data_IF_716082755651
#
_entry.id   IF_716082755651
#
_cell.length_a   1.000
_cell.length_b   1.000
_cell.length_c   1.000
_cell.angle_alpha   90.00
_cell.angle_beta   90.00
_cell.angle_gamma   90.00
#
_symmetry.space_group_name_H-M   'P 1'
#
loop_
_entity.id
_entity.type
_entity.pdbx_description
1 polymer ?
#
# COMPACT_ATOMS: atom_id res chain seq x y z
N UNK A 1 -57.94 8.06 -41.17
CA UNK A 1 -58.43 8.76 -40.12
C UNK A 1 -58.36 8.08 -38.85
N UNK A 2 -58.14 8.67 -38.25
CA UNK A 2 -58.22 8.65 -36.28
C UNK A 2 -57.44 9.47 -35.76
N UNK A 3 -57.12 10.75 -35.42
CA UNK A 3 -56.60 11.83 -34.60
C UNK A 3 -56.92 11.19 -33.06
N UNK A 4 -55.71 10.68 -32.04
CA UNK A 4 -56.31 10.60 -30.66
C UNK A 4 -55.22 11.82 -30.59
N UNK A 5 -55.79 13.26 -29.94
CA UNK A 5 -55.49 14.51 -29.08
C UNK A 5 -55.10 14.12 -27.74
N UNK A 6 -53.51 13.65 -27.21
CA UNK A 6 -53.50 13.53 -26.15
C UNK A 6 -53.55 15.11 -25.01
N UNK A 7 -54.55 15.24 -24.16
CA UNK A 7 -54.36 16.54 -23.19
C UNK A 7 -53.42 16.15 -22.24
N UNK A 8 -52.16 17.20 -21.79
CA UNK A 8 -51.45 17.34 -21.14
C UNK A 8 -52.47 18.25 -19.95
N UNK A 9 -52.41 17.40 -18.52
CA UNK A 9 -53.03 18.04 -17.40
C UNK A 9 -51.40 18.86 -16.64
N UNK A 10 -50.56 20.06 -16.79
CA UNK A 10 -50.58 20.73 -15.67
C UNK A 10 -50.92 20.82 -14.29
N UNK A 11 -50.29 20.09 -13.35
CA UNK A 11 -50.60 20.75 -12.29
C UNK A 11 -49.41 21.22 -11.86
N UNK A 12 -49.71 22.48 -11.40
CA UNK A 12 -49.05 23.60 -10.40
C UNK A 12 -48.83 23.22 -9.33
N UNK A 13 -48.27 22.67 -9.00
CA UNK A 13 -47.67 22.83 -6.71
C UNK A 13 -47.37 24.10 -6.55
N UNK A 14 -48.01 24.97 -5.58
CA UNK A 14 -47.54 25.84 -4.84
C UNK A 14 -46.84 25.21 -3.39
N UNK A 15 -45.38 25.53 -3.41
CA UNK A 15 -44.93 25.24 -2.10
C UNK A 15 -45.10 26.49 -1.30
N UNK A 16 -45.55 26.27 -0.01
CA UNK A 16 -45.41 27.27 1.36
C UNK A 16 -44.18 27.10 1.61
N UNK A 17 -43.25 28.81 1.51
CA UNK A 17 -42.39 28.70 2.74
C UNK A 17 -42.51 28.71 3.62
N UNK A 18 -41.97 28.20 4.25
CA UNK A 18 -41.93 27.85 5.78
C UNK A 18 -40.99 29.02 6.21
N UNK A 19 -40.50 30.15 7.07
CA UNK A 19 -39.86 30.80 7.56
C UNK A 19 -39.50 29.76 8.69
N UNK A 20 -38.23 29.03 8.76
CA UNK A 20 -38.03 28.42 10.28
C UNK A 20 -37.10 29.77 10.78
N UNK A 21 -37.02 30.07 11.95
CA UNK A 21 -36.30 31.20 12.74
C UNK A 21 -34.46 30.44 13.08
N UNK A 22 -33.70 30.59 12.81
CA UNK A 22 -32.47 30.38 13.20
C UNK A 22 -31.97 30.80 14.50
N UNK A 23 -31.80 30.48 15.44
CA UNK A 23 -31.35 30.50 16.90
C UNK A 23 -30.02 30.91 16.99
N UNK A 24 -29.60 32.12 17.18
CA UNK A 24 -28.03 32.29 17.37
C UNK A 24 -27.12 31.55 18.20
N UNK A 25 -26.05 31.03 17.97
CA UNK A 25 -24.92 30.17 18.59
C UNK A 25 -25.30 30.68 20.42
N UNK A 26 -24.96 29.68 21.40
CA UNK A 26 -24.64 30.55 22.46
C UNK A 26 -23.34 30.70 22.53
N UNK A 27 -22.92 31.58 23.76
CA UNK A 27 -21.96 32.12 23.83
C UNK A 27 -20.79 31.06 24.60
N UNK A 28 -19.30 30.86 24.30
CA UNK A 28 -18.88 30.10 25.00
C UNK A 28 -18.50 30.13 26.77
N UNK A 29 -18.63 29.14 27.33
CA UNK A 29 -18.55 29.39 28.67
C UNK A 29 -17.15 29.93 29.31
N UNK A 30 -17.35 30.81 30.24
CA UNK A 30 -15.85 31.09 30.93
C UNK A 30 -14.41 30.14 31.38
N UNK A 31 -13.68 30.72 30.68
CA UNK A 31 -12.25 30.05 30.98
C UNK A 31 -11.82 30.29 32.72
N UNK A 32 -11.81 29.23 33.53
CA UNK A 32 -10.88 29.21 34.48
C UNK A 32 -10.67 29.91 35.22
N UNK A 33 -10.09 31.00 35.84
CA UNK A 33 -9.09 31.82 36.76
C UNK A 33 -8.12 31.24 37.03
N UNK A 34 -6.69 31.62 36.80
CA UNK A 34 -5.30 31.42 37.36
C UNK A 34 -5.58 30.90 39.41
N UNK A 35 -5.30 29.68 39.49
CA UNK A 35 -5.55 30.33 40.75
C UNK A 35 -4.33 31.34 41.61
N UNK A 36 -4.37 31.37 42.73
CA UNK A 36 -3.43 32.09 43.72
C UNK A 36 -2.00 32.12 43.84
N UNK A 37 -1.10 32.24 43.52
CA UNK A 37 0.21 31.78 44.33
C UNK A 37 0.35 32.41 45.75
N UNK A 38 0.39 31.62 46.68
CA UNK A 38 0.64 31.55 47.92
C UNK A 38 2.00 31.87 48.16
N UNK A 39 2.01 33.14 48.64
CA UNK A 39 3.30 34.10 49.03
C UNK A 39 3.97 33.52 50.63
N UNK A 40 5.12 32.84 50.41
CA UNK A 40 6.11 32.18 51.57
C UNK A 40 6.33 33.72 52.01
N UNK A 41 6.31 34.29 52.76
CA UNK A 41 7.34 35.41 53.96
C UNK A 41 8.85 34.91 54.19
N UNK A 42 9.35 34.89 53.68
CA UNK A 42 10.52 34.70 54.04
C UNK A 42 11.55 35.29 55.20
N UNK A 43 11.62 35.09 55.98
CA UNK A 43 12.53 35.46 57.36
C UNK A 43 13.58 35.25 57.54
N UNK A 44 14.43 36.77 57.86
CA UNK A 44 15.63 36.74 57.39
C UNK A 44 16.83 36.47 58.22
N UNK A 45 16.88 35.81 59.38
CA UNK A 45 17.88 35.67 60.74
C UNK A 45 17.86 33.93 61.03
N UNK A 46 18.30 33.27 59.91
CA UNK A 46 19.40 31.88 60.25
C UNK A 46 20.32 31.92 59.05
N UNK A 47 20.99 32.34 59.67
CA UNK A 47 22.81 31.91 58.87
C UNK A 47 22.51 30.16 58.84
N UNK A 48 22.65 29.55 57.29
CA UNK A 48 23.01 28.15 57.16
C UNK A 48 24.59 27.89 57.55
N UNK A 49 24.92 26.68 58.09
CA UNK A 49 26.55 26.43 58.11
C UNK A 49 26.65 26.48 56.34
N UNK A 50 28.20 26.43 56.25
CA UNK A 50 28.46 26.55 55.26
C UNK A 50 28.35 24.82 54.28
N UNK A 51 27.34 24.80 53.27
CA UNK A 51 27.77 23.30 52.49
C UNK A 51 28.65 23.78 51.71
N UNK A 52 29.84 22.82 51.66
CA UNK A 52 30.44 22.45 50.34
C UNK A 52 30.39 22.73 49.26
N UNK A 53 30.78 23.37 48.67
CA UNK A 53 30.64 23.60 47.20
C UNK A 53 30.79 22.08 46.33
N UNK A 54 29.13 21.94 45.47
CA UNK A 54 29.49 20.78 44.53
C UNK A 54 30.35 20.35 43.55
N UNK A 55 31.22 19.53 43.83
CA UNK A 55 32.37 19.23 42.79
C UNK A 55 31.68 19.75 41.63
N UNK A 56 32.48 20.64 40.41
CA UNK A 56 31.96 20.62 39.27
C UNK A 56 32.16 19.24 38.58
N UNK A 57 30.79 18.30 38.30
CA UNK A 57 30.60 17.14 37.12
C UNK A 57 31.46 17.81 35.92
N UNK A 58 32.44 16.80 35.15
CA UNK A 58 33.13 16.64 34.21
C UNK A 58 32.10 17.55 33.23
N UNK A 59 31.91 18.52 32.25
CA UNK A 59 31.48 19.13 31.29
C UNK A 59 31.75 17.78 30.40
N UNK A 60 30.46 17.31 29.99
CA UNK A 60 30.99 16.25 28.71
C UNK A 60 30.71 17.78 27.48
N UNK A 61 31.76 17.77 26.82
CA UNK A 61 31.98 18.46 25.63
C UNK A 61 30.65 18.29 24.94
N UNK A 62 30.28 19.15 24.16
CA UNK A 62 29.54 18.55 22.99
C UNK A 62 29.70 17.61 22.01
N UNK A 63 30.84 17.64 21.91
CA UNK A 63 31.78 16.74 20.78
C UNK A 63 32.16 15.42 20.91
N UNK A 64 31.30 14.68 22.52
CA UNK A 64 30.84 13.51 22.52
C UNK A 64 30.33 12.93 22.45
N UNK A 65 29.02 14.00 22.05
CA UNK A 65 27.92 12.94 21.24
C UNK A 65 27.42 12.89 19.67
N UNK A 66 27.80 11.50 19.62
CA UNK A 66 27.67 10.72 18.95
C UNK A 66 26.54 10.67 17.90
N UNK A 67 25.18 11.46 17.27
CA UNK A 67 23.94 11.70 17.20
C UNK A 67 24.00 10.71 15.82
N UNK A 68 23.73 9.49 16.06
CA UNK A 68 23.33 8.70 14.97
C UNK A 68 22.29 8.26 14.40
N UNK A 69 22.14 9.52 13.20
CA UNK A 69 20.52 9.64 13.11
C UNK A 69 20.84 8.41 11.97
N UNK A 70 20.38 6.95 12.38
CA UNK A 70 20.29 6.12 12.20
C UNK A 70 18.74 5.64 11.87
N UNK A 71 17.77 5.73 10.52
CA UNK A 71 16.37 5.56 10.61
C UNK A 71 16.25 3.53 10.47
N UNK A 72 15.50 3.15 11.31
CA UNK A 72 14.95 1.31 11.16
C UNK A 72 14.71 1.22 9.71
N UNK A 73 14.94 0.22 8.82
CA UNK A 73 14.84 0.11 7.63
C UNK A 73 13.93 -1.60 7.79
N UNK A 74 12.40 -1.09 7.91
CA UNK A 74 11.41 -2.66 8.16
C UNK A 74 11.58 -3.48 6.28
N UNK A 75 11.80 -4.72 6.72
CA UNK A 75 11.65 -5.19 5.70
C UNK A 75 10.85 -6.26 5.04
N UNK A 76 9.72 -5.94 5.14
CA UNK A 76 8.93 -7.16 4.70
C UNK A 76 9.37 -8.39 3.52
N UNK A 77 8.90 -9.40 4.31
CA UNK A 77 9.38 -10.76 3.85
C UNK A 77 8.31 -11.92 3.68
N UNK A 78 7.94 -12.53 2.75
CA UNK A 78 6.74 -13.61 2.98
C UNK A 78 7.87 -15.03 2.34
N UNK A 79 7.76 -16.07 3.34
CA UNK A 79 8.34 -17.09 3.05
C UNK A 79 7.30 -18.36 3.38
N UNK A 80 7.35 -18.71 1.83
CA UNK A 80 6.46 -20.23 1.37
C UNK A 80 7.19 -21.61 1.56
N UNK A 81 6.71 -22.23 1.77
CA UNK A 81 6.87 -23.63 1.17
C UNK A 81 6.70 -24.09 0.03
N UNK A 82 7.31 -25.46 -0.64
CA UNK A 82 7.01 -25.60 -1.97
C UNK A 82 5.33 -25.40 -2.69
N UNK A 83 4.74 -26.03 -1.46
CA UNK A 83 2.97 -25.19 -1.67
C UNK A 83 2.36 -24.45 -1.76
N UNK A 84 3.24 -23.41 -1.52
CA UNK A 84 2.57 -22.11 -1.46
C UNK A 84 2.00 -21.90 -0.26
N UNK A 85 2.10 -22.70 1.18
CA UNK A 85 1.91 -22.51 2.30
C UNK A 85 2.77 -21.47 3.11
N UNK A 86 2.33 -20.61 3.76
CA UNK A 86 3.28 -19.45 4.46
C UNK A 86 4.32 -20.21 5.53
N UNK A 87 5.46 -20.19 5.87
CA UNK A 87 6.31 -20.60 6.94
C UNK A 87 6.46 -20.04 7.54
N UNK A 88 5.47 -19.98 8.60
CA UNK A 88 5.74 -19.23 10.12
C UNK A 88 6.11 -19.62 11.47
N UNK A 89 7.08 -20.07 11.57
CA UNK A 89 7.90 -20.50 12.33
C UNK A 89 9.36 -20.32 12.36
N UNK A 90 10.19 -19.53 11.76
CA UNK A 90 11.39 -18.98 11.58
C UNK A 90 11.79 -17.92 12.60
N UNK A 91 12.93 -18.04 13.22
CA UNK A 91 13.55 -17.11 14.17
C UNK A 91 14.48 -16.27 12.88
N UNK A 92 15.13 -14.95 14.06
CA UNK A 92 16.09 -14.57 13.55
C UNK A 92 17.30 -14.85 12.90
N UNK A 93 17.59 -15.62 13.83
CA UNK A 93 18.64 -16.79 13.20
C UNK A 93 18.81 -17.43 11.97
N UNK A 94 17.32 -17.78 11.81
CA UNK A 94 17.22 -18.44 10.18
C UNK A 94 17.34 -17.60 9.13
N UNK A 95 17.57 -16.07 9.33
CA UNK A 95 17.81 -15.52 7.77
C UNK A 95 18.63 -14.79 8.04
N UNK A 96 19.43 -14.76 6.78
CA UNK A 96 21.13 -14.07 6.56
C UNK A 96 20.24 -12.86 5.48
N UNK A 97 20.63 -11.68 6.18
CA UNK A 97 21.03 -10.05 5.06
C UNK A 97 21.74 -9.97 4.57
N UNK A 98 22.26 -9.31 3.61
CA UNK A 98 23.04 -8.80 2.96
C UNK A 98 22.47 -7.34 2.39
N UNK A 99 23.13 -6.44 2.18
CA UNK A 99 23.38 -4.93 1.73
C UNK A 99 24.53 -4.68 1.18
N UNK A 100 23.73 -4.05 -0.23
CA UNK A 100 25.21 -3.91 -1.46
C UNK A 100 26.11 -5.50 -1.41
N UNK A 101 25.51 -6.96 -1.34
CA UNK A 101 26.55 -7.77 -1.04
C UNK A 101 26.95 -8.49 0.92
N UNK A 102 27.15 -7.24 0.90
CA UNK A 102 27.96 -7.07 2.80
C UNK A 102 27.00 -7.57 3.41
N UNK A 103 27.25 -8.61 4.43
CA UNK A 103 26.64 -9.21 5.75
C UNK A 103 26.08 -7.60 6.57
N UNK A 104 24.59 -8.05 6.84
CA UNK A 104 23.54 -7.24 7.41
C UNK A 104 22.86 -7.46 8.65
N UNK A 105 23.06 -7.14 9.91
CA UNK A 105 22.63 -7.83 11.16
C UNK A 105 21.16 -7.00 11.46
N UNK A 106 20.75 -8.41 11.51
CA UNK A 106 18.83 -7.92 11.62
C UNK A 106 18.78 -7.56 13.15
N UNK A 107 18.25 -6.39 13.48
CA UNK A 107 17.97 -6.16 14.79
C UNK A 107 16.60 -6.90 15.45
N UNK A 108 15.51 -6.96 14.60
CA UNK A 108 14.34 -7.37 15.02
C UNK A 108 14.00 -8.12 13.69
N UNK A 109 12.80 -9.31 14.04
CA UNK A 109 12.01 -9.81 13.47
C UNK A 109 10.80 -10.10 13.96
N UNK A 110 9.55 -9.21 13.77
CA UNK A 110 8.49 -9.38 13.96
C UNK A 110 7.45 -10.16 13.17
N UNK A 111 6.42 -10.41 13.06
CA UNK A 111 5.31 -10.56 11.91
C UNK A 111 4.28 -9.17 12.17
N UNK A 112 4.20 -8.66 10.55
CA UNK A 112 3.19 -7.82 10.09
C UNK A 112 1.81 -7.85 11.43
N UNK A 113 1.76 -7.02 11.94
CA UNK A 113 0.54 -6.56 12.62
C UNK A 113 0.50 -5.24 12.22
N UNK A 114 1.41 -4.34 11.09
CA UNK A 114 0.96 -3.20 10.44
C UNK A 114 -0.02 -2.76 9.69
N UNK A 115 -0.75 -1.96 9.97
CA UNK A 115 -1.80 -1.92 8.88
C UNK A 115 -1.65 -2.19 7.44
N UNK A 116 -2.27 -2.32 6.37
CA UNK A 116 -2.39 -2.29 5.42
C UNK A 116 -2.94 -1.10 4.72
N UNK A 117 -2.28 -0.52 3.80
CA UNK A 117 -2.77 0.28 2.60
C UNK A 117 -2.66 -0.03 1.46
N UNK A 118 -3.78 -0.75 0.82
CA UNK A 118 -3.90 -1.26 -0.41
C UNK A 118 -4.22 -0.11 -1.60
N UNK A 119 -3.92 -0.30 -2.49
CA UNK A 119 -4.03 0.32 -3.64
C UNK A 119 -4.49 -0.89 -4.45
N UNK A 120 -5.87 -0.79 -5.06
CA UNK A 120 -6.22 -1.58 -6.28
C UNK A 120 -6.53 -0.95 -7.58
N UNK A 121 -5.46 -0.99 -8.66
CA UNK A 121 -5.47 -0.74 -9.95
C UNK A 121 -6.21 -1.99 -10.77
N UNK A 122 -7.33 -1.39 -11.62
CA UNK A 122 -7.71 -2.28 -12.41
C UNK A 122 -8.03 -2.09 -13.58
N UNK A 123 -7.74 -2.85 -14.62
CA UNK A 123 -8.13 -2.30 -15.70
C UNK A 123 -9.17 -2.34 -16.02
N UNK A 124 -9.26 -0.95 -17.14
CA UNK A 124 -10.36 -0.52 -17.59
C UNK A 124 -10.37 -0.12 -19.27
N UNK A 125 -9.36 -1.07 -19.90
CA UNK A 125 -9.06 -0.37 -21.55
C UNK A 125 -10.14 -1.48 -22.05
N UNK A 126 -10.23 -1.33 -23.19
CA UNK A 126 -10.77 -1.87 -24.51
C UNK A 126 -10.06 -3.61 -24.22
N UNK A 127 -9.13 -4.02 -23.97
CA UNK A 127 -8.46 -5.41 -24.21
C UNK A 127 -9.00 -6.23 -23.01
N UNK A 128 -9.54 -5.57 -21.62
CA UNK A 128 -10.12 -6.75 -20.43
C UNK A 128 -11.64 -6.93 -20.52
N UNK A 129 -12.60 -6.57 -22.10
CA UNK A 129 -13.90 -6.74 -22.26
C UNK A 129 -14.22 -8.23 -21.84
N UNK A 130 -13.62 -9.21 -21.52
CA UNK A 130 -13.86 -10.77 -22.08
C UNK A 130 -13.85 -11.11 -20.58
N UNK A 131 -12.31 -10.31 -19.34
CA UNK A 131 -12.11 -10.93 -18.26
C UNK A 131 -13.23 -9.94 -17.69
N UNK A 132 -13.72 -8.72 -17.74
CA UNK A 132 -14.30 -7.86 -16.79
C UNK A 132 -15.84 -8.17 -15.74
N UNK A 133 -16.54 -9.14 -16.18
CA UNK A 133 -17.20 -9.33 -14.97
C UNK A 133 -16.95 -10.63 -14.02
N UNK A 134 -15.81 -11.34 -14.27
CA UNK A 134 -15.11 -12.25 -13.56
C UNK A 134 -14.35 -11.44 -12.73
N UNK A 135 -13.12 -10.21 -13.09
CA UNK A 135 -12.36 -9.53 -12.07
C UNK A 135 -13.19 -8.73 -11.56
N UNK A 136 -14.66 -8.04 -11.80
CA UNK A 136 -15.19 -7.13 -10.76
C UNK A 136 -15.59 -7.96 -9.29
N UNK A 137 -16.33 -9.42 -9.80
CA UNK A 137 -16.30 -10.70 -8.83
C UNK A 137 -15.32 -11.07 -7.89
N UNK A 138 -14.30 -11.29 -8.55
CA UNK A 138 -13.15 -11.53 -7.40
C UNK A 138 -12.53 -10.55 -6.61
N UNK A 139 -12.64 -9.01 -7.15
CA UNK A 139 -12.01 -7.97 -6.93
C UNK A 139 -13.57 -7.79 -5.46
N UNK A 140 -14.73 -7.95 -5.52
CA UNK A 140 -15.52 -7.91 -4.29
C UNK A 140 -15.27 -8.76 -3.64
N UNK A 141 -14.93 -10.02 -3.47
CA UNK A 141 -14.52 -11.49 -2.96
C UNK A 141 -13.00 -10.95 -2.07
N UNK A 142 -12.14 -10.06 -2.88
CA UNK A 142 -10.76 -10.13 -2.33
C UNK A 142 -10.73 -8.74 -0.79
N UNK A 143 -11.48 -8.06 -1.52
CA UNK A 143 -11.72 -6.69 -0.02
C UNK A 143 -12.51 -7.62 0.68
N UNK A 144 -13.17 -7.81 1.04
CA UNK A 144 -13.55 -9.08 2.10
C UNK A 144 -13.02 -9.97 2.72
N UNK A 145 -12.22 -10.25 2.24
CA UNK A 145 -10.91 -11.15 2.43
C UNK A 145 -9.71 -10.83 3.29
N UNK A 146 -9.56 -9.44 2.62
CA UNK A 146 -7.92 -9.13 2.67
C UNK A 146 -8.13 -7.73 3.57
N UNK A 147 -9.36 -6.88 3.59
CA UNK A 147 -8.99 -6.00 5.02
C UNK A 147 -10.11 -6.56 6.11
N UNK A 148 -9.02 -5.87 7.07
CA UNK A 148 -9.46 -5.23 8.86
C UNK A 148 -10.05 -4.33 9.04
N UNK A 149 -11.47 -4.19 8.69
CA UNK A 149 -12.10 -3.03 8.95
C UNK A 149 -11.84 -1.93 10.35
N UNK A 150 -11.31 -2.70 11.32
CA UNK A 150 -10.61 -1.73 12.13
C UNK A 150 -9.05 -1.59 11.82
N UNK A 151 -8.34 -1.22 11.15
CA UNK A 151 -7.33 -0.95 10.94
C UNK A 151 -6.99 -1.06 9.19
N UNK A 152 -7.32 -1.66 8.40
CA UNK A 152 -6.69 -1.67 6.74
C UNK A 152 -7.36 -0.68 6.14
N UNK A 153 -7.02 0.06 5.45
CA UNK A 153 -7.79 1.18 4.32
C UNK A 153 -6.98 0.58 3.02
N UNK A 154 -8.44 0.47 1.84
CA UNK A 154 -8.01 0.81 0.36
C UNK A 154 -8.40 2.04 -0.42
N UNK A 155 -8.13 1.80 -1.64
CA UNK A 155 -8.32 2.67 -2.34
C UNK A 155 -8.71 2.14 -3.55
N UNK A 156 -9.14 2.44 -4.42
CA UNK A 156 -9.17 1.83 -5.90
C UNK A 156 -9.43 2.69 -7.08
N UNK A 157 -8.67 2.36 -8.04
CA UNK A 157 -8.23 3.23 -9.54
C UNK A 157 -8.49 2.22 -10.76
N UNK A 158 -9.21 3.02 -11.29
CA UNK A 158 -9.49 2.87 -12.35
C UNK A 158 -8.25 3.29 -13.55
N UNK A 159 -7.60 2.04 -14.51
CA UNK A 159 -7.11 2.35 -15.56
C UNK A 159 -7.18 2.39 -16.92
N UNK A 160 -6.77 2.91 -17.99
CA UNK A 160 -7.77 2.91 -18.91
C UNK A 160 -6.43 3.93 -19.57
N UNK A 161 -6.81 4.92 -20.76
CA UNK A 161 -5.87 5.71 -21.32
C UNK A 161 -5.62 6.87 -20.52
N UNK A 162 -6.19 7.02 -19.25
CA UNK A 162 -5.78 7.73 -17.99
C UNK A 162 -6.27 7.13 -16.64
N UNK A 163 -5.96 6.87 -15.70
CA UNK A 163 -6.16 6.71 -14.04
C UNK A 163 -6.67 7.40 -13.52
N UNK A 164 -7.86 6.95 -13.10
CA UNK A 164 -8.68 7.43 -11.92
C UNK A 164 -8.83 6.65 -10.92
N UNK A 165 -8.88 7.90 -9.94
CA UNK A 165 -8.93 7.18 -8.46
C UNK A 165 -11.04 7.51 -8.37
N UNK A 166 -11.20 5.98 -8.09
CA UNK A 166 -12.33 5.85 -8.46
C UNK A 166 -13.39 5.47 -6.75
N UNK A 167 -12.67 5.40 -6.10
CA UNK A 167 -12.70 5.37 -4.45
C UNK A 167 -11.44 5.82 -3.71
N UNK A 168 -11.60 6.84 -2.58
CA UNK A 168 -9.99 7.17 -1.70
C UNK A 168 -10.26 5.96 -0.51
N UNK A 169 -9.17 6.11 0.26
CA UNK A 169 -8.82 5.32 1.01
C UNK A 169 -10.28 5.29 2.36
N UNK A 170 -10.63 3.74 2.15
CA UNK A 170 -11.76 3.42 3.08
C UNK A 170 -11.62 2.10 3.60
N UNK A 171 -11.99 1.95 4.78
CA UNK A 171 -12.19 0.45 5.17
C UNK A 171 -13.68 0.45 5.24
N UNK A 172 -14.79 0.69 4.70
CA UNK A 172 -15.82 0.41 3.93
C UNK A 172 -15.76 -0.65 2.55
N UNK A 173 -16.00 -1.82 2.58
CA UNK A 173 -16.03 -3.00 1.82
C UNK A 173 -17.08 -2.54 0.66
N UNK A 174 -18.32 -2.23 1.32
CA UNK A 174 -19.59 -1.93 0.58
C UNK A 174 -19.33 -0.39 -0.68
N UNK A 175 -18.67 0.52 0.04
CA UNK A 175 -18.22 1.36 -0.78
C UNK A 175 -17.27 1.11 -2.09
N UNK A 176 -16.30 0.16 -1.62
CA UNK A 176 -15.25 -0.49 -2.59
C UNK A 176 -15.87 -0.78 -4.03
N UNK A 177 -17.06 -1.82 -3.31
CA UNK A 177 -18.30 -2.82 -3.89
C UNK A 177 -19.09 -2.27 -5.02
N UNK A 178 -19.37 -0.98 -4.40
CA UNK A 178 -20.05 0.09 -5.40
C UNK A 178 -19.37 1.01 -6.33
N UNK A 179 -18.41 1.47 -5.99
CA UNK A 179 -16.98 1.83 -7.18
C UNK A 179 -16.59 0.76 -7.77
N UNK A 180 -16.30 -0.32 -7.95
CA UNK A 180 -15.94 -1.37 -8.93
C UNK A 180 -17.17 -1.69 -9.59
N UNK A 181 -18.39 -1.77 -8.78
CA UNK A 181 -19.83 -2.21 -10.11
C UNK A 181 -20.03 -1.18 -10.55
N UNK A 182 -19.63 -0.15 -10.39
CA UNK A 182 -20.13 1.32 -10.76
C UNK A 182 -19.35 2.12 -12.57
N UNK A 183 -18.32 0.96 -12.50
CA UNK A 183 -17.25 1.28 -13.29
C UNK A 183 -18.13 1.02 -14.89
N UNK A 184 -17.38 2.37 -15.51
CA UNK A 184 -18.03 2.41 -17.29
C UNK A 184 -17.61 0.74 -17.52
N UNK A 185 -18.14 0.87 -19.06
CA UNK A 185 -17.75 -0.21 -20.06
C UNK A 185 -16.11 -0.21 -20.72
N UNK A 186 -15.62 -1.03 -20.24
CA UNK A 186 -14.02 -0.74 -20.59
C UNK A 186 -14.24 -0.41 -22.00
N UNK A 187 -12.79 1.25 -22.33
CA UNK A 187 -12.85 1.61 -23.18
C UNK A 187 -11.30 2.11 -23.34
N UNK A 188 -10.40 2.27 -24.27
CA UNK A 188 -9.32 3.37 -25.07
C UNK A 188 -8.07 2.36 -24.42
N UNK A 189 -7.34 2.72 -24.37
CA UNK A 189 -5.61 2.21 -24.38
C UNK A 189 -5.70 1.97 -22.42
N UNK A 190 -4.20 1.87 -22.87
CA UNK A 190 -3.91 1.19 -21.01
C UNK A 190 -3.14 2.42 -20.88
N UNK A 191 -2.69 3.14 -19.75
CA UNK A 191 -1.75 3.75 -19.00
C UNK A 191 -1.47 2.83 -18.05
N UNK A 192 -1.02 1.43 -17.89
CA UNK A 192 -0.68 0.88 -16.55
C UNK A 192 0.72 1.50 -15.94
N UNK A 193 1.76 1.87 -16.65
CA UNK A 193 2.63 2.26 -15.97
C UNK A 193 2.10 3.63 -14.85
N UNK A 194 2.32 4.44 -15.48
CA UNK A 194 1.45 5.91 -15.27
C UNK A 194 0.55 5.47 -14.07
N UNK A 195 -0.42 4.81 -13.87
CA UNK A 195 -0.96 4.07 -13.00
C UNK A 195 -0.51 3.83 -11.93
N UNK A 196 0.20 3.00 -12.12
CA UNK A 196 1.28 2.31 -10.92
C UNK A 196 1.85 3.74 -10.12
N UNK A 197 2.80 4.37 -10.92
CA UNK A 197 3.16 5.75 -10.08
C UNK A 197 2.40 6.41 -9.64
N UNK A 198 0.92 6.79 -10.08
CA UNK A 198 -0.07 7.68 -9.33
C UNK A 198 -0.27 6.82 -8.31
N UNK A 199 -0.46 5.33 -8.06
CA UNK A 199 -1.18 4.86 -7.41
C UNK A 199 0.21 4.74 -6.07
N UNK A 200 1.49 4.73 -6.51
CA UNK A 200 2.80 3.98 -5.30
C UNK A 200 2.97 5.83 -4.79
N UNK A 201 2.35 6.82 -4.97
CA UNK A 201 2.69 8.16 -4.95
C UNK A 201 1.54 8.63 -4.00
N UNK A 202 0.34 8.17 -4.34
CA UNK A 202 -0.63 8.13 -3.26
C UNK A 202 -0.54 7.62 -2.11
N UNK A 203 0.16 6.05 -1.69
CA UNK A 203 0.39 5.22 -0.83
C UNK A 203 1.42 5.97 -0.17
N UNK A 204 2.41 6.86 -0.73
CA UNK A 204 3.55 7.23 -0.27
C UNK A 204 4.13 7.67 1.15
N UNK A 205 2.32 9.08 1.13
CA UNK A 205 2.09 9.66 2.50
C UNK A 205 1.90 8.90 3.67
N UNK A 206 1.23 7.53 3.19
CA UNK A 206 0.12 6.88 4.29
C UNK A 206 1.42 6.03 5.40
N UNK A 207 1.30 5.68 6.67
CA UNK A 207 1.60 5.00 7.79
C UNK A 207 0.90 4.03 7.38
N UNK A 208 1.86 2.34 7.36
CA UNK A 208 1.45 1.36 7.38
C UNK A 208 2.03 0.46 6.08
N UNK A 209 1.78 -0.52 5.53
CA UNK A 209 2.58 -1.17 4.59
C UNK A 209 1.42 -1.07 3.48
N UNK A 210 2.71 -0.36 2.54
CA UNK A 210 2.21 -0.21 1.23
C UNK A 210 1.66 -1.30 -0.12
N UNK A 211 0.76 -1.94 -0.02
CA UNK A 211 0.39 -2.94 -1.36
C UNK A 211 -0.37 -1.94 -2.49
N UNK A 212 -0.22 -2.53 -3.40
CA UNK A 212 -0.48 -2.47 -4.47
C UNK A 212 -1.02 -4.09 -5.57
N UNK A 213 -2.71 -3.88 -5.90
CA UNK A 213 -2.69 -5.36 -6.47
C UNK A 213 -2.98 -4.55 -7.98
N UNK A 214 -2.64 -4.88 -8.14
CA UNK A 214 -2.69 -4.97 -10.28
C UNK A 214 -3.62 -6.29 -10.76
N UNK A 215 -4.63 -5.76 -11.25
CA UNK A 215 -5.71 -6.35 -11.52
C UNK A 215 -5.74 -6.21 -13.52
N UNK A 216 -4.95 -6.95 -14.25
CA UNK A 216 -5.02 -6.35 -15.99
C UNK A 216 -4.46 -7.51 -16.52
N UNK A 217 -4.39 -7.27 -18.49
CA UNK A 217 -3.22 -8.10 -19.01
C UNK A 217 -1.89 -7.76 -19.21
N UNK A 218 -1.78 -7.00 -18.08
CA UNK A 218 -0.34 -6.41 -18.24
C UNK A 218 0.25 -5.24 -19.60
N UNK A 219 -1.19 -5.27 -20.34
CA UNK A 219 -0.23 -4.39 -21.50
C UNK A 219 -0.33 -2.91 -20.76
N UNK A 220 0.72 -2.14 -21.99
CA UNK A 220 0.54 -0.95 -21.52
C UNK A 220 1.21 -0.17 -23.32
N UNK A 221 -0.20 0.58 -22.96
CA UNK A 221 0.09 1.55 -24.96
C UNK A 221 -0.02 2.47 -24.56
N UNK A 222 0.02 3.65 -23.74
CA UNK A 222 -0.22 4.87 -23.48
C UNK A 222 0.31 5.72 -22.56
N UNK A 223 1.23 4.77 -21.87
CA UNK A 223 1.78 5.70 -20.88
C UNK A 223 2.96 6.46 -21.28
N UNK A 224 2.98 7.76 -20.54
CA UNK A 224 4.14 8.44 -20.82
C UNK A 224 5.71 7.78 -19.90
N UNK A 225 5.58 7.46 -19.11
CA UNK A 225 6.47 7.08 -18.22
C UNK A 225 7.16 5.14 -18.54
N UNK A 226 8.65 5.00 -18.37
CA UNK A 226 9.16 4.25 -18.21
C UNK A 226 9.01 3.13 -17.35
N UNK A 227 9.01 1.95 -17.47
CA UNK A 227 9.44 0.77 -16.27
C UNK A 227 10.27 1.39 -15.59
N UNK A 228 11.39 1.80 -15.65
CA UNK A 228 12.41 2.27 -15.02
C UNK A 228 12.20 3.37 -14.07
N UNK A 229 11.10 4.50 -14.51
CA UNK A 229 11.17 5.49 -13.78
C UNK A 229 9.47 4.64 -12.70
N UNK A 230 8.79 3.88 -13.44
CA UNK A 230 8.09 2.94 -12.02
C UNK A 230 8.67 2.50 -11.12
N UNK A 231 9.26 1.41 -11.76
CA UNK A 231 10.49 0.77 -10.38
C UNK A 231 11.15 1.42 -9.45
N UNK A 232 11.71 2.81 -9.64
CA UNK A 232 11.67 3.89 -8.92
C UNK A 232 10.89 4.70 -7.80
N UNK A 233 9.95 5.02 -8.56
CA UNK A 233 8.90 5.05 -8.09
C UNK A 233 7.75 3.93 -6.97
N UNK A 234 8.27 3.19 -6.87
CA UNK A 234 8.00 2.15 -5.99
C UNK A 234 8.12 2.11 -4.83
N UNK A 235 9.98 2.16 -5.56
CA UNK A 235 10.89 2.00 -4.38
C UNK A 235 11.03 2.91 -3.50
N UNK A 236 10.84 4.08 -3.93
CA UNK A 236 10.92 5.22 -2.99
C UNK A 236 9.84 5.07 -2.12
N UNK A 237 8.55 4.44 -2.82
CA UNK A 237 6.89 4.55 -1.81
C UNK A 237 6.88 3.45 -1.08
N UNK A 238 7.91 2.73 -1.21
CA UNK A 238 8.41 1.25 0.07
C UNK A 238 7.13 0.35 -0.42
N UNK A 239 6.26 0.62 -1.41
CA UNK A 239 5.44 -0.12 -2.40
C UNK A 239 5.68 -1.81 -2.83
N UNK A 240 4.92 -3.15 -2.21
CA UNK A 240 4.79 -4.41 -2.47
C UNK A 240 3.94 -4.16 -3.85
N UNK A 241 4.35 -4.87 -4.78
CA UNK A 241 3.18 -4.93 -5.92
C UNK A 241 2.50 -6.84 -6.54
N UNK A 242 1.34 -6.75 -6.11
CA UNK A 242 1.09 -7.70 -6.70
C UNK A 242 0.50 -8.11 -7.87
N UNK A 243 0.01 -8.83 -8.62
CA UNK A 243 -0.45 -9.02 -10.14
C UNK A 243 -1.16 -9.81 -10.52
N UNK A 244 -2.55 -9.65 -10.80
CA UNK A 244 -3.84 -10.96 -11.27
C UNK A 244 -3.61 -10.97 -12.50
N UNK A 245 -3.13 -11.00 -13.42
CA UNK A 245 -2.77 -11.14 -14.89
C UNK A 245 -4.30 -11.71 -15.46
N UNK A 246 -4.66 -11.02 -16.01
CA UNK A 246 -6.10 -11.81 -16.86
C UNK A 246 -5.89 -12.35 -18.36
N UNK A 247 -4.54 -12.10 -19.13
CA UNK A 247 -4.51 -12.93 -20.55
C UNK A 247 -4.77 -14.52 -20.61
N UNK A 248 -4.43 -15.08 -19.70
CA UNK A 248 -4.25 -16.30 -19.70
C UNK A 248 -5.75 -16.97 -19.12
N UNK A 249 -6.87 -15.97 -19.14
CA UNK A 249 -7.95 -16.42 -18.55
C UNK A 249 -8.95 -15.97 -19.95
N UNK A 250 -8.59 -15.00 -20.54
CA UNK A 250 -9.22 -14.37 -21.92
C UNK A 250 -8.90 -15.51 -22.73
N UNK A 251 -7.40 -15.71 -23.27
CA UNK A 251 -7.39 -16.81 -23.71
C UNK A 251 -7.90 -17.97 -23.73
N UNK A 252 -7.84 -18.71 -22.91
CA UNK A 252 -8.73 -20.08 -22.38
C UNK A 252 -10.64 -19.70 -22.83
N UNK A 253 -11.11 -18.43 -22.21
CA UNK A 253 -12.38 -18.49 -22.75
C UNK A 253 -12.19 -18.08 -24.37
N UNK A 254 -11.53 -17.69 -25.30
CA UNK A 254 -11.15 -17.65 -26.45
C UNK A 254 -11.22 -18.88 -27.45
N UNK A 255 -10.19 -19.55 -26.83
CA UNK A 255 -9.32 -20.88 -27.46
C UNK A 255 -10.05 -22.23 -26.88
N UNK A 256 -10.59 -22.43 -25.68
CA UNK A 256 -11.00 -23.33 -24.62
C UNK A 256 -9.46 -24.07 -24.47
N UNK A 257 -8.11 -23.89 -24.59
CA UNK A 257 -7.29 -24.09 -24.06
C UNK A 257 -6.27 -23.72 -23.10
N UNK A 258 -5.73 -24.50 -21.86
CA UNK A 258 -5.32 -24.55 -21.32
C UNK A 258 -3.24 -23.56 -21.79
N UNK A 259 -3.33 -24.67 -22.89
CA UNK A 259 -2.04 -23.90 -23.46
C UNK A 259 -1.71 -22.59 -24.22
N UNK A 260 -1.35 -21.70 -23.82
CA UNK A 260 -1.44 -20.42 -23.93
C UNK A 260 -0.39 -20.25 -25.58
N UNK A 261 -1.43 -20.07 -26.56
CA UNK A 261 -0.74 -19.37 -28.06
C UNK A 261 -0.13 -18.23 -27.15
N UNK A 262 1.24 -18.47 -26.80
CA UNK A 262 2.17 -17.47 -26.54
C UNK A 262 2.27 -15.85 -27.63
N UNK A 263 1.22 -15.28 -27.42
CA UNK A 263 1.43 -14.17 -28.37
C UNK A 263 2.83 -13.89 -28.17
N UNK A 264 3.64 -13.70 -28.83
CA UNK A 264 4.88 -12.73 -29.21
C UNK A 264 4.50 -11.38 -28.70
N UNK A 265 3.61 -10.59 -28.74
CA UNK A 265 3.07 -8.96 -28.37
C UNK A 265 2.80 -9.19 -27.11
N UNK A 266 2.53 -10.55 -26.11
CA UNK A 266 2.05 -10.46 -24.79
C UNK A 266 3.20 -10.59 -23.73
N UNK A 267 4.44 -11.02 -24.71
CA UNK A 267 5.74 -11.44 -23.93
C UNK A 267 6.35 -9.94 -23.35
N UNK A 268 6.32 -9.04 -23.46
CA UNK A 268 6.84 -7.94 -23.41
C UNK A 268 6.18 -7.36 -21.76
N UNK A 269 4.78 -7.28 -22.01
CA UNK A 269 3.76 -6.97 -20.88
C UNK A 269 3.83 -8.36 -19.76
N UNK A 270 4.36 -9.38 -20.25
CA UNK A 270 4.43 -10.75 -19.01
C UNK A 270 5.67 -10.20 -18.32
N UNK A 271 7.02 -9.93 -18.71
CA UNK A 271 8.19 -10.05 -18.73
C UNK A 271 7.61 -8.70 -17.46
N UNK A 272 7.55 -7.49 -17.82
CA UNK A 272 7.51 -6.11 -17.37
C UNK A 272 6.62 -6.45 -15.97
N UNK A 273 5.46 -7.13 -15.84
CA UNK A 273 4.77 -7.27 -14.88
C UNK A 273 5.66 -8.35 -14.03
N UNK A 274 6.19 -9.29 -14.26
CA UNK A 274 6.98 -10.05 -13.62
C UNK A 274 8.44 -9.11 -12.61
N UNK A 275 8.86 -8.56 -13.59
CA UNK A 275 10.06 -7.98 -12.79
C UNK A 275 9.75 -6.37 -11.93
N UNK A 276 8.46 -5.91 -12.13
CA UNK A 276 7.58 -5.09 -11.52
C UNK A 276 7.48 -6.04 -9.97
N UNK A 277 6.83 -6.92 -9.74
CA UNK A 277 6.22 -7.88 -8.84
C UNK A 277 8.22 -8.27 -8.44
N UNK A 278 8.65 -9.04 -8.87
CA UNK A 278 10.16 -9.35 -8.20
C UNK A 278 10.40 -8.86 -7.66
N UNK A 279 11.08 -6.90 -8.10
CA UNK A 279 11.54 -6.35 -7.59
C UNK A 279 10.90 -5.26 -6.56
N UNK A 280 9.90 -5.56 -6.48
CA UNK A 280 8.76 -5.47 -4.68
C UNK A 280 8.62 -6.22 -4.07
N UNK A 281 8.69 -7.34 -4.12
CA UNK A 281 9.27 -8.49 -3.19
C UNK A 281 7.48 -9.15 -3.56
N UNK A 282 6.62 -8.60 -4.27
CA UNK A 282 5.24 -9.55 -4.55
C UNK A 282 5.36 -10.47 -5.45
N UNK A 283 3.60 -10.79 -6.24
CA UNK A 283 4.10 -11.84 -7.35
C UNK A 283 3.38 -11.86 -8.56
N UNK A 284 3.27 -12.57 -9.30
CA UNK A 284 2.26 -12.44 -10.05
C UNK A 284 1.67 -14.03 -10.55
N UNK A 285 0.28 -14.13 -10.32
CA UNK A 285 -0.61 -14.81 -10.64
C UNK A 285 -1.45 -15.15 -11.86
N UNK A 286 -1.53 -16.22 -12.86
CA UNK A 286 -2.31 -16.10 -14.25
C UNK A 286 -3.41 -16.97 -13.79
N UNK A 287 -4.13 -16.83 -13.61
CA UNK A 287 -5.47 -17.62 -13.17
C UNK A 287 -6.20 -17.70 -14.81
N UNK A 288 -6.95 -19.16 -15.13
CA UNK A 288 -7.16 -19.12 -15.94
C UNK A 288 -9.10 -19.28 -16.32
N UNK A 289 -9.22 -19.43 -14.70
CA UNK A 289 -10.88 -19.57 -14.49
C UNK A 289 -11.19 -18.52 -13.01
N UNK A 290 -12.49 -18.67 -12.90
CA UNK A 290 -12.82 -18.45 -11.37
C UNK A 290 -12.52 -18.70 -9.97
N UNK A 291 -12.03 -19.89 -10.20
CA UNK A 291 -11.41 -20.78 -8.78
C UNK A 291 -9.90 -20.39 -8.82
N UNK A 292 -9.26 -20.43 -9.81
CA UNK A 292 -7.56 -20.18 -9.38
C UNK A 292 -7.47 -18.83 -9.22
N UNK A 293 -9.16 -17.63 -10.01
CA UNK A 293 -8.34 -15.98 -9.33
C UNK A 293 -8.86 -16.13 -8.09
N UNK A 294 -10.16 -17.20 -7.67
CA UNK A 294 -10.56 -17.07 -5.90
C UNK A 294 -9.12 -17.70 -5.55
N UNK A 295 -8.27 -18.68 -5.70
CA UNK A 295 -7.50 -19.11 -4.83
C UNK A 295 -6.03 -17.90 -5.44
N UNK A 296 -5.87 -16.94 -6.03
CA UNK A 296 -4.67 -16.19 -6.20
C UNK A 296 -4.99 -15.06 -5.10
N UNK A 297 -6.09 -14.39 -5.14
CA UNK A 297 -7.14 -13.72 -4.48
C UNK A 297 -6.62 -14.40 -2.71
N UNK A 298 -6.73 -15.87 -2.41
CA UNK A 298 -6.73 -16.32 -1.18
C UNK A 298 -5.49 -16.18 -0.28
N UNK A 299 -4.57 -16.91 -2.05
CA UNK A 299 -3.00 -16.82 -1.23
C UNK A 299 -2.44 -15.30 -1.23
N UNK A 300 -3.09 -14.34 -1.83
CA UNK A 300 -2.08 -13.08 -2.14
C UNK A 300 -2.86 -12.43 -0.19
N UNK A 301 -3.92 -12.49 0.22
CA UNK A 301 -4.77 -12.40 1.61
C UNK A 301 -3.79 -13.25 2.55
N UNK A 302 -3.25 -14.44 2.83
CA UNK A 302 -2.76 -15.08 3.35
C UNK A 302 -1.36 -14.85 3.43
N UNK A 303 -0.82 -14.60 2.80
CA UNK A 303 0.62 -13.87 2.25
C UNK A 303 0.62 -12.67 3.24
N UNK A 304 -0.30 -11.58 2.72
CA UNK A 304 -0.13 -10.40 3.73
C UNK A 304 -0.48 -10.61 5.09
N UNK A 305 -1.19 -11.25 5.65
CA UNK A 305 -1.40 -11.71 7.05
C UNK A 305 -0.52 -12.22 7.49
N UNK A 306 0.32 -13.17 6.80
CA UNK A 306 1.33 -13.73 7.63
C UNK A 306 2.96 -13.28 7.33
N UNK A 307 3.56 -12.30 6.97
CA UNK A 307 4.50 -11.98 5.99
C UNK A 307 5.33 -11.25 7.65
N UNK A 308 6.80 -11.92 7.90
CA UNK A 308 7.33 -11.03 8.79
C UNK A 308 8.14 -10.19 8.03
N UNK A 309 8.64 -8.91 9.20
CA UNK A 309 8.86 -8.09 9.41
C UNK A 309 10.87 -8.12 9.83
N UNK A 310 11.76 -8.11 8.82
CA UNK A 310 12.88 -7.63 9.50
C UNK A 310 13.18 -6.44 9.47
N UNK A 311 13.93 -5.88 10.42
CA UNK A 311 14.35 -4.51 10.67
C UNK A 311 16.09 -4.54 10.99
N UNK A 312 16.66 -3.67 10.32
CA UNK A 312 17.93 -3.53 10.39
C UNK A 312 18.53 -1.88 10.73
N UNK A 313 19.22 -1.63 10.93
CA UNK A 313 20.06 -0.09 10.88
C UNK A 313 21.46 0.16 9.91
N UNK A 314 21.07 0.71 8.84
CA UNK A 314 21.86 0.66 8.30
C UNK A 314 23.26 1.98 8.66
N UNK A 315 24.03 1.17 8.32
CA UNK A 315 25.72 2.16 8.63
C UNK A 315 25.71 3.49 7.82
N UNK A 316 26.14 4.43 8.28
CA UNK A 316 26.26 5.77 7.55
C UNK A 316 25.15 6.46 6.58
N UNK A 317 24.09 6.03 6.84
CA UNK A 317 23.12 6.85 6.74
C UNK A 317 22.92 7.68 6.01
N UNK A 318 23.33 9.30 6.16
CA UNK A 318 23.64 10.47 6.64
C UNK A 318 24.70 10.63 4.75
N UNK A 319 25.69 9.57 4.98
CA UNK A 319 26.40 9.85 3.79
C UNK A 319 26.11 9.15 2.48
N UNK A 320 24.49 8.40 2.38
CA UNK A 320 24.22 7.67 1.08
C UNK A 320 22.84 8.08 1.06
N UNK A 321 22.53 9.03 0.85
CA UNK A 321 21.11 9.92 0.70
C UNK A 321 20.49 9.55 -0.44
N UNK A 322 19.56 9.01 -0.92
CA UNK A 322 19.33 8.85 -2.12
C UNK A 322 19.70 7.90 -2.89
N UNK A 323 20.51 7.19 -2.55
CA UNK A 323 21.26 6.15 -2.95
C UNK A 323 20.39 5.01 -3.13
N UNK A 324 20.50 3.89 -3.82
CA UNK A 324 19.96 3.03 -3.69
C UNK A 324 20.75 1.43 -3.05
N UNK A 325 20.29 1.03 -2.24
CA UNK A 325 20.43 -0.35 -1.28
C UNK A 325 19.83 -1.43 -1.81
N UNK A 326 20.75 -2.31 -2.32
CA UNK A 326 20.33 -3.74 -2.72
C UNK A 326 20.03 -4.78 -1.79
N UNK A 327 19.21 -5.59 -1.55
CA UNK A 327 18.71 -6.40 -0.56
C UNK A 327 18.83 -7.43 -1.13
N UNK A 328 20.07 -8.80 -0.81
CA UNK A 328 19.41 -9.65 -0.70
C UNK A 328 19.49 -10.64 0.59
N UNK A 329 18.43 -11.54 0.30
CA UNK A 329 17.99 -12.58 1.93
C UNK A 329 17.44 -13.68 1.39
N UNK A 330 18.32 -14.56 2.56
CA UNK A 330 18.54 -15.68 2.84
C UNK A 330 17.74 -16.61 3.91
N UNK A 331 16.95 -17.89 3.70
CA UNK A 331 16.59 -19.06 5.00
C UNK A 331 17.63 -19.67 4.69
N UNK A 332 18.62 -19.92 5.78
CA UNK A 332 19.16 -21.24 6.21
C UNK A 332 18.27 -22.14 6.65
N UNK A 333 17.64 -22.31 7.42
CA UNK A 333 17.04 -23.11 8.09
C UNK A 333 16.04 -23.88 7.70
N UNK A 334 15.77 -24.01 6.15
CA UNK A 334 15.03 -24.78 5.36
C UNK A 334 14.99 -24.45 3.96
N UNK A 335 15.99 -25.50 3.44
CA UNK A 335 16.15 -25.61 1.63
C UNK A 335 14.92 -25.56 1.22
N UNK A 336 14.54 -25.31 -0.05
CA UNK A 336 13.28 -25.26 -0.82
C UNK A 336 11.90 -24.32 -0.40
N UNK A 337 11.96 -23.38 0.48
CA UNK A 337 11.46 -22.21 0.29
C UNK A 337 11.36 -20.76 -0.56
N UNK A 338 10.64 -20.91 -0.83
CA UNK A 338 10.23 -19.59 -1.68
C UNK A 338 10.12 -18.56 -0.72
N UNK A 339 11.43 -17.48 -0.95
CA UNK A 339 11.59 -16.62 0.07
C UNK A 339 11.46 -14.92 -0.84
N UNK A 340 10.37 -14.03 -0.95
CA UNK A 340 9.97 -13.10 -1.14
C UNK A 340 10.01 -11.77 -0.51
N UNK A 341 11.22 -11.17 -0.91
CA UNK A 341 11.90 -9.54 -0.56
C UNK A 341 11.74 -8.49 -1.61
N UNK A 342 11.31 -7.36 -1.23
CA UNK A 342 11.95 -6.45 -1.92
C UNK A 342 13.54 -6.14 -2.75
N UNK A 343 14.00 -6.02 -3.71
CA UNK A 343 15.65 -6.05 -4.07
C UNK A 343 16.41 -5.18 -3.60
N UNK A 344 15.41 -4.14 -3.01
CA UNK A 344 16.35 -3.00 -2.32
C UNK A 344 14.90 -1.60 -2.16
N UNK A 345 16.32 -0.63 -2.01
CA UNK A 345 15.44 0.47 -1.58
C UNK A 345 16.18 1.92 -1.59
N UNK A 346 15.53 3.25 -1.81
CA UNK A 346 16.12 4.29 -2.03
C UNK A 346 16.36 5.00 -0.30
N UNK A 347 17.53 5.32 0.03
CA UNK A 347 17.97 5.91 1.09
C UNK A 347 16.90 7.20 1.79
N UNK A 348 16.50 7.35 2.13
CA UNK A 348 15.33 8.63 2.56
C UNK A 348 16.23 10.23 2.06
N UNK A 349 16.00 11.12 1.41
CA UNK A 349 16.75 11.99 1.38
C UNK A 349 16.75 13.38 2.53
N UNK A 350 15.68 13.19 3.30
CA UNK A 350 15.63 14.07 4.55
C UNK A 350 16.03 13.47 6.00
#
# INVERSE_FOLDING_TARGET
MNSIIATILLLAVSSAAQSGRIKPPESPSPTPKPSQKTSIKYNPTQRPDEIPAPTPSPKLSDDDVIKVDSTLVPIPVSVLDLSGKAVTNLKLADFELKINGKPAEITDLSRSESPIRLAMLFDNSSSVLIAREFETRAAVKFFSRVLKPEKDLAALFSVSTTTRIEQRFTSDVGLLNRAIESFPPPIGATALLDGIILSAEYLGDVQGRRVIVIVSDGDDTASDSSLEQTLKSLQLSNCQVYVVKTTDFENFKRTGSRVGNANIRQLPAERRMIEIANQTGGKVYSPIDEKELDEAFRQISAELSQQYILSYYPENESEHRGVFREISLNVRAKPNVDVRTRKGYYVPRK
#
